data_IF_691824786639
#
_entry.id   IF_691824786639
#
_cell.length_a   1.000
_cell.length_b   1.000
_cell.length_c   1.000
_cell.angle_alpha   90.00
_cell.angle_beta   90.00
_cell.angle_gamma   90.00
#
_symmetry.space_group_name_H-M   'P 1'
#
loop_
_entity.id
_entity.type
_entity.pdbx_description
1 polymer ?
#
# COMPACT_ATOMS: atom_id res chain seq x y z
N UNK A 1 6.68 -87.64 7.38
CA UNK A 1 5.46 -86.56 6.56
C UNK A 1 6.49 -85.26 6.65
N UNK A 2 7.55 -84.81 5.84
CA UNK A 2 8.15 -83.67 5.86
C UNK A 2 7.38 -82.52 5.18
N UNK A 3 6.75 -81.38 5.54
CA UNK A 3 6.53 -80.40 4.74
C UNK A 3 7.79 -79.15 4.76
N UNK A 4 8.75 -79.60 3.88
CA UNK A 4 9.52 -78.15 3.39
C UNK A 4 8.66 -76.80 2.73
N UNK A 5 9.17 -75.72 3.33
CA UNK A 5 8.37 -74.15 2.93
C UNK A 5 9.35 -73.58 2.41
N UNK A 6 9.07 -73.39 1.25
CA UNK A 6 9.71 -72.87 -0.05
C UNK A 6 10.35 -71.25 0.47
N UNK A 7 11.78 -71.10 0.28
CA UNK A 7 12.06 -70.05 0.80
C UNK A 7 11.78 -68.62 0.11
N UNK A 8 12.35 -67.54 0.23
CA UNK A 8 12.01 -66.27 -0.22
C UNK A 8 13.00 -65.80 -1.72
N UNK A 9 11.79 -65.63 -2.88
CA UNK A 9 12.47 -65.62 -3.94
C UNK A 9 13.43 -63.77 -4.32
N UNK A 10 14.78 -64.16 -4.34
CA UNK A 10 15.59 -62.83 -4.92
C UNK A 10 14.66 -61.87 -5.50
N UNK A 11 14.20 -60.51 -5.50
CA UNK A 11 13.81 -59.52 -6.07
C UNK A 11 14.48 -58.70 -6.52
N UNK A 12 14.91 -58.61 -8.16
CA UNK A 12 15.80 -58.04 -9.04
C UNK A 12 16.20 -56.99 -8.91
N UNK A 13 18.01 -56.44 -8.95
CA UNK A 13 18.83 -55.87 -8.33
C UNK A 13 18.04 -53.86 -9.20
N UNK A 14 17.01 -53.80 -10.09
CA UNK A 14 16.84 -52.38 -10.48
C UNK A 14 15.69 -51.48 -10.18
N UNK A 15 15.08 -52.28 -9.12
CA UNK A 15 13.99 -51.35 -8.10
C UNK A 15 14.47 -49.86 -7.31
N UNK A 16 15.43 -50.59 -7.16
CA UNK A 16 16.77 -49.26 -6.21
C UNK A 16 17.35 -47.74 -6.65
N UNK A 17 17.02 -47.71 -8.17
CA UNK A 17 17.20 -46.40 -8.90
C UNK A 17 15.97 -45.31 -8.88
N UNK A 18 15.33 -45.68 -8.70
CA UNK A 18 14.24 -44.93 -8.91
C UNK A 18 13.64 -44.09 -7.76
N UNK A 19 14.27 -44.03 -6.87
CA UNK A 19 13.91 -43.70 -5.48
C UNK A 19 14.43 -42.72 -4.83
N UNK A 20 15.26 -42.20 -5.57
CA UNK A 20 15.79 -40.70 -4.82
C UNK A 20 15.42 -39.76 -6.33
N UNK A 21 14.26 -39.44 -6.07
CA UNK A 21 13.66 -37.79 -6.31
C UNK A 21 14.17 -37.27 -5.27
N UNK A 22 15.45 -36.84 -5.55
CA UNK A 22 15.95 -35.57 -4.74
C UNK A 22 14.72 -34.79 -4.41
N UNK A 23 14.01 -34.79 -3.36
CA UNK A 23 13.12 -33.41 -2.63
C UNK A 23 14.44 -32.17 -2.68
N UNK A 24 15.32 -31.56 -3.41
CA UNK A 24 15.89 -30.48 -3.27
C UNK A 24 14.88 -29.21 -2.91
N UNK A 25 14.70 -29.89 -1.49
CA UNK A 25 14.12 -28.74 -0.14
C UNK A 25 15.38 -27.84 -0.09
N UNK A 26 15.74 -26.82 -0.99
CA UNK A 26 15.97 -25.58 -1.32
C UNK A 26 16.04 -24.88 0.05
N UNK A 27 16.06 -24.44 1.35
CA UNK A 27 16.17 -23.68 2.08
C UNK A 27 16.57 -22.68 1.85
N UNK A 28 15.87 -21.48 1.39
CA UNK A 28 16.23 -20.19 0.88
C UNK A 28 17.20 -19.82 1.59
N UNK A 29 18.67 -19.63 0.62
CA UNK A 29 19.79 -19.03 1.19
C UNK A 29 19.88 -17.76 1.95
N UNK A 30 20.38 -17.61 3.04
CA UNK A 30 20.07 -16.65 3.72
C UNK A 30 20.34 -15.20 3.11
N UNK A 31 20.99 -15.41 1.90
CA UNK A 31 21.25 -14.51 1.09
C UNK A 31 19.95 -13.71 0.52
N UNK A 32 18.93 -14.65 0.29
CA UNK A 32 17.34 -15.06 -0.11
C UNK A 32 16.66 -13.57 0.58
N UNK A 33 16.70 -14.19 1.69
CA UNK A 33 15.91 -13.43 2.91
C UNK A 33 16.36 -11.79 3.01
N UNK A 34 17.15 -11.68 3.13
CA UNK A 34 18.01 -10.33 3.03
C UNK A 34 17.69 -9.30 1.67
N UNK A 35 17.90 -10.22 0.25
CA UNK A 35 17.54 -9.60 -0.90
C UNK A 35 16.28 -9.40 -0.74
N UNK A 36 15.46 -9.95 0.11
CA UNK A 36 14.06 -9.63 -0.38
C UNK A 36 13.55 -8.26 0.14
N UNK A 37 14.39 -8.26 1.71
CA UNK A 37 13.81 -7.16 2.67
C UNK A 37 14.42 -5.67 1.34
N UNK A 38 15.79 -5.62 0.70
CA UNK A 38 16.51 -4.73 0.69
C UNK A 38 15.14 -4.18 -0.91
N UNK A 39 15.09 -5.55 -1.76
CA UNK A 39 14.11 -5.41 -2.77
C UNK A 39 12.87 -4.44 -2.41
N UNK A 40 11.99 -5.08 -1.72
CA UNK A 40 10.87 -4.43 -0.96
C UNK A 40 10.70 -2.99 -0.59
N UNK A 41 11.92 -2.95 0.14
CA UNK A 41 12.76 -1.07 0.65
C UNK A 41 12.77 -0.44 -0.19
N UNK A 42 13.34 -0.69 -1.29
CA UNK A 42 13.91 -0.10 -2.32
C UNK A 42 12.73 0.46 -2.92
N UNK A 43 12.07 -0.77 -3.78
CA UNK A 43 11.07 -0.24 -4.73
C UNK A 43 9.74 0.71 -4.29
N UNK A 44 9.31 -0.05 -2.55
CA UNK A 44 8.52 1.37 -2.09
C UNK A 44 8.95 2.80 -1.62
N UNK A 45 10.32 2.87 -1.49
CA UNK A 45 11.00 3.96 -0.91
C UNK A 45 10.85 5.01 -2.49
N UNK A 46 10.92 4.65 -3.68
CA UNK A 46 10.73 4.39 -4.69
C UNK A 46 10.06 5.00 -5.05
N UNK A 47 8.91 4.28 -5.18
CA UNK A 47 7.72 4.36 -5.67
C UNK A 47 7.09 6.00 -5.09
N UNK A 48 7.23 6.05 -3.79
CA UNK A 48 6.94 6.95 -2.74
C UNK A 48 7.50 7.97 -3.04
N UNK A 49 8.91 8.58 -3.40
CA UNK A 49 9.47 9.31 -3.79
C UNK A 49 9.21 10.01 -5.45
N UNK A 50 8.89 8.76 -6.05
CA UNK A 50 8.45 9.08 -7.59
C UNK A 50 7.35 9.59 -7.33
N UNK A 51 6.15 9.26 -6.93
CA UNK A 51 4.63 9.73 -6.84
C UNK A 51 4.28 10.84 -7.32
N UNK A 52 3.60 11.57 -8.61
CA UNK A 52 3.40 12.83 -9.10
C UNK A 52 2.21 13.13 -8.02
N UNK A 53 1.25 12.62 -7.50
CA UNK A 53 0.61 13.23 -6.70
C UNK A 53 0.69 13.23 -5.17
N UNK A 54 2.22 12.56 -4.53
CA UNK A 54 2.37 12.70 -3.29
C UNK A 54 3.80 12.71 -2.60
N UNK A 55 4.87 12.67 -3.72
CA UNK A 55 6.02 12.35 -3.59
C UNK A 55 6.50 13.76 -4.13
N UNK A 56 7.97 13.55 -4.22
CA UNK A 56 8.94 14.84 -4.35
C UNK A 56 8.42 15.49 -5.40
N UNK A 57 8.09 14.99 -6.46
CA UNK A 57 7.31 16.37 -7.81
C UNK A 57 6.22 16.90 -7.55
N UNK A 58 5.22 16.19 -6.10
CA UNK A 58 3.76 16.42 -6.17
C UNK A 58 3.83 18.30 -5.97
N UNK A 59 5.00 18.89 -5.18
CA UNK A 59 4.38 20.11 -4.97
C UNK A 59 4.77 20.57 -6.04
N UNK A 60 6.34 20.87 -6.31
CA UNK A 60 6.91 20.98 -7.36
C UNK A 60 5.99 21.19 -9.15
N UNK A 61 5.05 19.98 -9.56
CA UNK A 61 4.02 20.15 -9.90
C UNK A 61 2.79 20.92 -10.08
N UNK A 62 2.17 21.17 -8.49
CA UNK A 62 1.01 21.90 -8.28
C UNK A 62 1.53 23.70 -8.07
N UNK A 63 2.79 24.08 -7.99
CA UNK A 63 3.32 25.19 -8.11
C UNK A 63 3.46 25.85 -9.75
N UNK A 64 3.94 24.62 -10.60
CA UNK A 64 3.97 24.80 -12.13
C UNK A 64 2.33 25.17 -12.37
N UNK A 65 2.01 24.35 -12.10
CA UNK A 65 0.30 24.48 -12.58
C UNK A 65 -0.46 26.33 -12.46
N UNK A 66 0.06 26.67 -10.99
CA UNK A 66 -0.06 27.70 -10.22
C UNK A 66 0.56 28.55 -10.68
N UNK A 67 1.93 28.81 -11.61
CA UNK A 67 2.63 29.77 -12.06
C UNK A 67 2.18 29.72 -13.05
N UNK A 68 1.47 29.30 -13.82
CA UNK A 68 0.86 29.26 -15.42
C UNK A 68 -0.91 29.88 -15.38
N UNK A 69 -1.41 30.11 -13.74
CA UNK A 69 -2.54 30.50 -13.72
C UNK A 69 -3.36 29.33 -13.86
N UNK A 70 -3.21 28.26 -13.36
CA UNK A 70 -4.26 27.66 -14.08
C UNK A 70 -5.14 27.78 -12.23
N UNK A 71 -6.52 27.50 -12.82
CA UNK A 71 -7.21 27.66 -11.49
C UNK A 71 -7.38 26.38 -10.08
N UNK A 72 -7.85 26.91 -8.82
CA UNK A 72 -7.90 25.53 -7.83
C UNK A 72 -8.59 24.32 -8.41
N UNK A 73 -9.69 24.74 -9.13
CA UNK A 73 -10.62 23.26 -9.51
C UNK A 73 -9.81 22.44 -10.80
N UNK A 74 -9.26 23.65 -11.73
CA UNK A 74 -8.32 22.51 -12.79
C UNK A 74 -7.23 21.79 -11.89
N UNK A 75 -6.62 22.46 -11.53
CA UNK A 75 -5.59 21.94 -10.55
C UNK A 75 -5.90 20.23 -9.95
N UNK A 76 -7.23 20.48 -9.03
CA UNK A 76 -7.35 19.21 -8.32
C UNK A 76 -8.20 18.35 -9.44
N UNK A 77 -8.92 18.53 -10.50
CA UNK A 77 -8.70 17.77 -11.35
C UNK A 77 -7.73 16.72 -12.16
N UNK A 78 -6.51 18.32 -12.54
CA UNK A 78 -5.76 17.17 -12.87
C UNK A 78 -4.98 15.90 -11.84
N UNK A 79 -4.78 16.91 -10.56
CA UNK A 79 -4.60 15.82 -9.83
C UNK A 79 -5.53 14.14 -9.39
N UNK A 80 -6.10 14.94 -9.54
CA UNK A 80 -7.88 13.34 -9.76
C UNK A 80 -7.11 12.57 -10.78
N UNK A 81 -7.09 13.19 -12.45
CA UNK A 81 -7.17 12.36 -12.93
C UNK A 81 -5.57 11.25 -12.88
N UNK A 82 -4.80 12.30 -12.28
CA UNK A 82 -3.64 11.29 -12.27
C UNK A 82 -3.57 10.00 -11.23
N UNK A 83 -4.58 9.98 -10.21
CA UNK A 83 -5.37 9.34 -9.23
C UNK A 83 -5.81 7.92 -10.02
N UNK A 84 -6.37 8.04 -10.76
CA UNK A 84 -7.16 7.04 -11.55
C UNK A 84 -6.64 5.73 -11.66
N UNK A 85 -5.18 5.75 -12.11
CA UNK A 85 -4.99 4.39 -12.10
C UNK A 85 -4.87 3.51 -10.79
N UNK A 86 -4.86 4.27 -9.39
CA UNK A 86 -4.94 3.62 -8.11
C UNK A 86 -5.98 3.03 -8.15
N UNK A 87 -7.21 3.63 -8.26
CA UNK A 87 -8.85 3.13 -8.47
C UNK A 87 -8.81 1.80 -9.16
N UNK A 88 -8.34 1.68 -10.24
CA UNK A 88 -8.21 0.73 -10.97
C UNK A 88 -7.23 -0.36 -11.08
N UNK A 89 -6.50 -0.28 -9.85
CA UNK A 89 -5.92 -1.54 -9.87
C UNK A 89 -6.29 -2.86 -9.73
N UNK A 90 -7.63 -3.61 -9.44
CA UNK A 90 -7.59 -4.69 -9.65
C UNK A 90 -7.66 -5.08 -10.87
N UNK A 91 -7.99 -4.27 -11.85
CA UNK A 91 -7.59 -4.47 -13.67
C UNK A 91 -5.92 -5.41 -13.24
N UNK A 92 -5.14 -4.00 -12.73
CA UNK A 92 -3.95 -4.90 -13.11
C UNK A 92 -3.06 -5.93 -12.40
N UNK A 93 -3.94 -6.18 -11.04
CA UNK A 93 -4.14 -7.56 -10.28
C UNK A 93 -4.54 -8.66 -11.35
N UNK A 94 -5.59 -8.55 -11.57
CA UNK A 94 -6.13 -9.55 -13.13
C UNK A 94 -5.25 -9.77 -14.14
N UNK A 95 -4.40 -8.60 -14.66
CA UNK A 95 -3.42 -8.70 -15.89
C UNK A 95 -2.80 -9.88 -15.24
N UNK A 96 -1.29 -9.29 -14.20
CA UNK A 96 -0.42 -10.45 -13.91
C UNK A 96 -1.17 -11.38 -12.93
N UNK A 97 -2.28 -11.59 -12.93
CA UNK A 97 -2.47 -13.28 -12.47
C UNK A 97 -3.04 -13.63 -13.65
N UNK A 98 -3.57 -13.19 -14.56
CA UNK A 98 -3.90 -14.24 -15.91
C UNK A 98 -3.30 -14.39 -17.15
N UNK A 99 -2.37 -12.80 -17.02
CA UNK A 99 -1.67 -12.98 -18.48
C UNK A 99 -0.26 -13.25 -18.13
N UNK A 100 0.49 -13.26 -18.66
CA UNK A 100 2.04 -13.79 -18.54
C UNK A 100 2.72 -12.83 -19.59
N UNK A 101 3.44 -11.79 -19.26
CA UNK A 101 4.05 -11.01 -19.97
C UNK A 101 5.23 -11.83 -20.61
N UNK A 102 5.66 -11.91 -21.63
CA UNK A 102 6.87 -12.33 -22.42
C UNK A 102 7.45 -13.96 -21.37
N UNK A 103 6.17 -14.54 -21.06
CA UNK A 103 6.41 -15.91 -20.26
C UNK A 103 6.68 -15.62 -18.29
N UNK A 104 6.27 -14.22 -18.46
CA UNK A 104 6.69 -14.20 -16.91
C UNK A 104 5.14 -13.20 -16.44
N UNK A 105 4.97 -13.59 -14.93
CA UNK A 105 3.68 -13.00 -14.54
C UNK A 105 4.16 -11.90 -13.39
N UNK A 106 5.32 -11.48 -12.87
CA UNK A 106 5.58 -10.93 -11.74
C UNK A 106 6.81 -10.16 -12.52
N UNK A 107 7.94 -10.34 -12.80
CA UNK A 107 8.88 -9.60 -13.37
C UNK A 107 9.04 -8.78 -14.61
N UNK A 108 8.59 -9.01 -15.63
CA UNK A 108 8.17 -8.52 -17.01
C UNK A 108 7.09 -7.46 -16.60
N UNK A 109 6.38 -7.76 -15.89
CA UNK A 109 5.04 -6.34 -15.56
C UNK A 109 5.90 -5.30 -14.51
N UNK A 110 6.65 -5.50 -13.63
CA UNK A 110 7.08 -4.86 -12.73
C UNK A 110 8.23 -3.73 -13.34
N UNK A 111 9.28 -4.58 -14.62
CA UNK A 111 9.79 -3.95 -15.20
C UNK A 111 9.35 -2.64 -16.27
N UNK A 112 8.18 -3.62 -16.75
CA UNK A 112 7.52 -2.58 -17.73
C UNK A 112 7.06 -1.17 -16.99
N UNK A 113 6.51 -1.79 -15.54
CA UNK A 113 6.08 -0.73 -14.57
C UNK A 113 7.38 0.48 -14.47
N UNK A 114 8.27 0.10 -13.74
CA UNK A 114 9.54 0.99 -13.37
C UNK A 114 10.05 1.37 -14.41
N UNK A 115 10.19 0.70 -16.31
CA UNK A 115 10.68 1.30 -17.40
C UNK A 115 10.23 2.37 -18.10
N UNK A 116 8.57 2.58 -17.72
CA UNK A 116 7.44 3.39 -18.30
C UNK A 116 7.69 5.07 -17.39
N UNK A 117 7.72 4.65 -16.15
CA UNK A 117 7.80 5.63 -15.38
C UNK A 117 9.30 6.49 -15.17
N UNK A 118 10.48 5.25 -15.43
CA UNK A 118 11.79 6.04 -15.54
C UNK A 118 11.76 6.43 -16.90
N UNK A 119 10.82 6.12 -17.83
CA UNK A 119 11.01 6.82 -19.54
C UNK A 119 10.53 8.49 -19.56
N UNK A 120 9.40 7.93 -18.96
CA UNK A 120 8.30 8.99 -18.36
C UNK A 120 9.06 10.67 -18.10
N UNK A 121 9.60 10.11 -16.41
CA UNK A 121 9.98 11.53 -16.06
C UNK A 121 11.60 11.99 -16.59
N UNK A 122 12.27 11.06 -17.25
CA UNK A 122 13.49 11.20 -17.99
C UNK A 122 13.44 12.36 -19.37
N UNK A 123 11.83 11.94 -20.35
CA UNK A 123 11.17 12.86 -21.03
C UNK A 123 11.02 13.88 -20.83
N UNK A 124 10.00 13.80 -19.03
CA UNK A 124 9.65 15.45 -18.62
C UNK A 124 10.97 16.25 -18.37
N UNK A 125 12.16 15.85 -18.10
CA UNK A 125 13.31 16.76 -17.93
C UNK A 125 13.98 17.27 -18.72
N UNK A 126 13.19 17.20 -20.24
CA UNK A 126 13.92 18.27 -20.92
C UNK A 126 13.10 18.37 -22.09
N UNK A 127 11.68 18.07 -21.59
CA UNK A 127 10.75 18.80 -22.57
C UNK A 127 10.58 20.02 -21.97
N UNK A 128 10.46 21.49 -22.75
CA UNK A 128 9.98 22.66 -22.61
C UNK A 128 8.61 22.90 -21.97
N UNK A 129 8.63 22.99 -21.29
CA UNK A 129 7.18 23.27 -20.32
C UNK A 129 6.65 24.69 -20.20
N UNK A 130 5.80 25.14 -20.63
CA UNK A 130 5.30 26.61 -20.48
C UNK A 130 3.90 26.75 -20.06
N UNK A 131 3.27 28.03 -20.00
CA UNK A 131 1.84 28.11 -20.04
C UNK A 131 1.05 27.30 -20.93
N UNK A 132 -0.38 26.75 -20.60
CA UNK A 132 -1.16 25.84 -21.52
C UNK A 132 -0.72 24.38 -21.81
N UNK A 133 1.00 24.32 -21.44
CA UNK A 133 1.32 22.78 -21.53
C UNK A 133 0.82 21.61 -20.74
N UNK A 134 -0.20 22.24 -20.05
CA UNK A 134 -0.76 21.27 -18.95
C UNK A 134 -1.58 19.79 -19.14
N UNK A 135 -2.19 19.74 -20.38
CA UNK A 135 -2.11 18.24 -20.76
C UNK A 135 -1.15 17.82 -21.39
N UNK A 136 0.21 18.14 -22.35
CA UNK A 136 1.28 17.46 -22.32
C UNK A 136 2.20 17.12 -20.86
N UNK A 137 1.99 17.87 -20.02
CA UNK A 137 2.43 17.40 -18.96
C UNK A 137 1.45 16.56 -18.08
N UNK A 138 0.34 16.59 -18.06
CA UNK A 138 -0.60 15.19 -17.50
C UNK A 138 -0.05 13.92 -18.66
N UNK A 139 0.02 13.95 -19.97
CA UNK A 139 0.19 13.12 -20.80
C UNK A 139 1.30 12.01 -20.69
N UNK A 140 2.93 13.09 -19.93
CA UNK A 140 4.00 12.81 -19.42
C UNK A 140 3.97 12.14 -17.69
N UNK A 141 3.00 12.81 -17.27
CA UNK A 141 2.60 12.11 -15.48
C UNK A 141 2.28 10.83 -15.96
N UNK A 142 1.01 10.73 -16.44
CA UNK A 142 0.10 9.81 -16.42
C UNK A 142 0.75 8.40 -16.41
N UNK A 143 1.65 8.28 -17.27
CA UNK A 143 2.47 7.04 -17.70
C UNK A 143 3.40 6.20 -16.00
N UNK A 144 3.83 7.57 -15.14
CA UNK A 144 4.45 7.52 -14.38
C UNK A 144 3.46 6.99 -13.48
N UNK A 145 2.48 7.24 -12.97
CA UNK A 145 1.31 7.18 -12.46
C UNK A 145 0.59 5.62 -12.33
N UNK A 146 0.64 5.09 -13.38
CA UNK A 146 0.48 4.11 -14.08
C UNK A 146 1.37 3.02 -13.92
N UNK A 147 2.87 3.28 -13.74
CA UNK A 147 3.74 2.09 -13.33
C UNK A 147 3.95 2.01 -11.61
N UNK A 148 3.79 2.96 -11.38
CA UNK A 148 3.59 2.96 -9.78
C UNK A 148 2.41 2.05 -9.27
N UNK A 149 1.08 2.35 -9.80
CA UNK A 149 -0.19 1.83 -9.50
C UNK A 149 -0.14 -0.08 -10.14
N UNK A 150 0.54 -0.32 -11.64
CA UNK A 150 0.97 -1.36 -11.81
C UNK A 150 1.98 -1.97 -10.66
N UNK A 151 3.29 -1.36 -10.31
CA UNK A 151 4.27 -1.80 -9.77
C UNK A 151 4.12 -2.47 -8.20
N UNK A 152 3.26 -1.52 -7.71
CA UNK A 152 2.48 -1.42 -6.65
C UNK A 152 1.98 -2.97 -6.15
N UNK A 153 1.11 -3.14 -7.13
CA UNK A 153 -0.41 -4.31 -7.18
C UNK A 153 1.12 -5.22 -7.25
N UNK A 154 1.99 -5.45 -8.23
CA UNK A 154 2.97 -6.89 -7.93
C UNK A 154 4.17 -6.73 -7.21
N UNK A 155 4.00 -5.63 -6.72
CA UNK A 155 5.65 -5.99 -5.25
C UNK A 155 4.58 -6.31 -4.05
N UNK A 156 3.35 -5.91 -4.19
CA UNK A 156 2.45 -7.04 -2.56
C UNK A 156 2.02 -8.03 -3.21
N UNK A 157 1.98 -9.05 -4.36
CA UNK A 157 1.50 -9.67 -4.57
C UNK A 157 2.60 -10.62 -3.88
N UNK A 158 4.44 -10.15 -4.53
CA UNK A 158 5.52 -11.20 -4.16
C UNK A 158 5.42 -10.78 -3.06
N UNK A 159 5.33 -9.77 -2.32
CA UNK A 159 5.32 -10.01 -0.70
C UNK A 159 4.65 -11.01 -0.41
N UNK A 160 3.50 -11.26 -1.01
CA UNK A 160 2.17 -12.02 -0.30
C UNK A 160 3.17 -13.21 -0.70
N UNK A 161 3.00 -13.81 -2.09
CA UNK A 161 3.74 -15.28 -2.21
C UNK A 161 5.29 -15.74 -1.52
N UNK A 162 6.36 -14.48 -1.16
CA UNK A 162 7.55 -14.71 -0.66
C UNK A 162 6.93 -14.52 0.28
N UNK A 163 6.21 -13.85 1.58
CA UNK A 163 5.57 -14.13 2.93
C UNK A 163 5.21 -15.04 3.56
N UNK A 164 4.27 -15.57 2.36
CA UNK A 164 3.16 -16.22 3.64
C UNK A 164 3.97 -17.48 4.09
N UNK A 165 4.79 -18.14 2.78
CA UNK A 165 5.61 -19.48 3.43
C UNK A 165 6.38 -19.59 4.47
N UNK A 166 7.62 -18.19 4.40
CA UNK A 166 8.24 -17.73 5.40
C UNK A 166 7.53 -17.27 6.51
N UNK A 167 6.09 -17.14 7.05
CA UNK A 167 5.38 -16.41 7.66
C UNK A 167 6.20 -14.62 8.58
N UNK A 168 6.46 -14.23 6.95
CA UNK A 168 7.17 -12.88 7.16
C UNK A 168 6.51 -11.79 6.58
N UNK A 169 4.94 -12.61 6.47
CA UNK A 169 4.49 -11.15 6.24
C UNK A 169 4.22 -10.06 6.46
N UNK A 170 3.95 -9.86 7.91
CA UNK A 170 3.87 -8.79 8.60
C UNK A 170 5.34 -8.01 8.46
N UNK A 171 6.69 -8.92 8.86
CA UNK A 171 7.72 -7.85 8.24
C UNK A 171 7.86 -6.96 6.73
N UNK A 172 7.27 -8.22 5.90
CA UNK A 172 7.68 -7.42 4.76
C UNK A 172 6.94 -6.05 4.32
N UNK A 173 6.05 -6.27 5.05
CA UNK A 173 4.78 -4.52 5.19
C UNK A 173 5.57 -3.94 6.00
N UNK A 174 5.72 -4.26 7.12
CA UNK A 174 6.57 -3.49 7.91
C UNK A 174 7.67 -2.76 7.31
N UNK A 175 8.93 -2.85 6.65
CA UNK A 175 10.21 -2.64 5.82
C UNK A 175 9.48 -2.25 4.51
N UNK A 176 8.65 -2.34 3.76
CA UNK A 176 7.28 -1.56 2.89
C UNK A 176 7.24 -0.14 3.34
N UNK A 177 6.48 -0.17 4.55
CA UNK A 177 5.57 0.89 4.57
C UNK A 177 6.90 2.22 5.43
N UNK A 178 8.05 1.17 6.29
CA UNK A 178 8.60 2.02 6.73
C UNK A 178 9.55 2.92 5.37
N UNK A 179 10.12 2.35 4.48
CA UNK A 179 10.35 3.03 3.76
C UNK A 179 9.53 3.66 2.74
N UNK A 180 8.58 3.53 2.90
CA UNK A 180 7.84 4.57 1.92
C UNK A 180 7.35 5.57 3.05
N UNK A 181 7.33 5.94 4.37
CA UNK A 181 7.06 6.76 5.39
C UNK A 181 8.35 7.57 5.63
N UNK A 182 9.76 6.92 5.47
CA UNK A 182 10.68 7.65 5.29
C UNK A 182 10.88 8.06 3.76
N UNK A 183 10.67 8.17 3.15
CA UNK A 183 10.78 8.28 1.42
C UNK A 183 9.82 9.52 1.68
N UNK A 184 8.19 9.78 2.08
CA UNK A 184 7.42 11.13 2.69
C UNK A 184 7.87 12.20 3.37
N UNK A 185 8.32 11.68 4.32
CA UNK A 185 9.10 11.97 5.31
C UNK A 185 10.09 13.05 4.70
N UNK A 186 11.22 12.57 3.50
CA UNK A 186 12.21 13.13 3.12
C UNK A 186 11.57 14.24 2.01
N UNK A 187 10.36 13.67 1.28
CA UNK A 187 9.73 14.71 -0.03
C UNK A 187 8.78 15.51 0.39
N UNK A 188 8.67 15.91 1.61
CA UNK A 188 7.58 16.72 2.39
C UNK A 188 8.90 18.17 2.58
N UNK A 189 9.84 17.92 2.81
CA UNK A 189 10.74 18.90 2.95
C UNK A 189 10.97 19.61 1.89
N UNK A 190 12.01 18.75 0.48
CA UNK A 190 12.59 18.66 -0.42
C UNK A 190 11.68 19.09 -1.14
N UNK A 191 10.78 18.56 -1.29
CA UNK A 191 9.53 18.90 -2.34
C UNK A 191 9.19 20.79 -2.76
N UNK A 192 8.91 20.56 -0.84
CA UNK A 192 8.79 22.73 -0.76
C UNK A 192 10.27 23.07 -1.60
N UNK A 193 10.95 22.93 -1.15
CA UNK A 193 12.28 23.47 -1.39
C UNK A 193 12.37 23.69 -3.07
N UNK A 194 12.20 22.24 -3.71
CA UNK A 194 12.59 22.38 -5.17
C UNK A 194 11.19 23.15 -5.82
N UNK A 195 10.04 23.09 -5.02
CA UNK A 195 9.41 24.15 -5.73
C UNK A 195 9.49 25.81 -5.29
N UNK A 196 9.82 26.46 -4.48
CA UNK A 196 10.25 27.46 -4.42
C UNK A 196 11.62 27.59 -5.03
N UNK A 197 12.50 26.76 -5.25
CA UNK A 197 13.76 27.28 -6.13
C UNK A 197 13.48 27.28 -8.09
N UNK A 198 12.32 26.26 -8.14
CA UNK A 198 11.91 26.20 -9.73
C UNK A 198 12.66 25.21 -9.86
N UNK A 199 12.99 24.44 -9.61
CA UNK A 199 13.84 23.02 -9.42
C UNK A 199 12.71 22.04 -10.13
N UNK A 200 12.14 22.43 -11.08
CA UNK A 200 10.96 21.05 -11.46
C UNK A 200 12.06 19.54 -12.14
N UNK A 201 12.66 20.37 -13.26
CA UNK A 201 13.32 19.88 -14.27
C UNK A 201 14.20 18.77 -13.61
N UNK A 202 15.45 19.11 -12.83
CA UNK A 202 16.36 18.71 -11.81
C UNK A 202 15.24 17.35 -11.00
N UNK A 203 14.06 17.62 -10.30
CA UNK A 203 13.14 16.48 -9.66
C UNK A 203 12.41 15.59 -10.59
N UNK A 204 12.12 16.17 -11.65
CA UNK A 204 11.86 15.23 -12.54
C UNK A 204 13.19 14.07 -13.34
N UNK A 205 14.30 14.70 -12.95
CA UNK A 205 15.83 13.65 -13.47
C UNK A 205 16.33 13.16 -12.46
N UNK A 206 16.14 13.45 -11.22
CA UNK A 206 15.88 12.79 -9.94
C UNK A 206 15.36 11.39 -9.67
N UNK A 207 13.79 11.96 -9.57
CA UNK A 207 12.95 10.72 -9.72
C UNK A 207 13.41 9.70 -10.96
N UNK A 208 13.30 9.97 -12.43
CA UNK A 208 13.49 9.39 -13.52
C UNK A 208 14.92 8.35 -12.90
N UNK A 209 16.06 8.66 -12.44
CA UNK A 209 17.33 8.31 -11.84
C UNK A 209 16.45 7.15 -10.85
N UNK A 210 15.86 7.69 -9.72
CA UNK A 210 15.65 6.73 -8.86
C UNK A 210 14.58 5.64 -9.18
N UNK A 211 13.77 5.61 -10.25
CA UNK A 211 13.12 4.49 -11.44
C UNK A 211 14.35 3.67 -12.04
N UNK A 212 15.36 4.31 -12.52
CA UNK A 212 16.36 3.30 -13.20
C UNK A 212 16.60 2.45 -12.29
N UNK A 213 17.12 2.62 -11.20
CA UNK A 213 17.54 2.43 -10.27
C UNK A 213 16.83 0.68 -10.03
N UNK A 214 15.28 1.77 -9.41
CA UNK A 214 13.91 0.69 -9.38
C UNK A 214 14.03 -0.57 -10.25
N UNK A 215 14.00 0.00 -11.61
CA UNK A 215 14.28 -1.01 -12.70
C UNK A 215 15.51 -2.05 -12.42
N UNK A 216 16.58 -1.71 -12.43
CA UNK A 216 18.14 -2.83 -12.26
C UNK A 216 17.62 -3.51 -10.87
N UNK A 217 17.03 -2.67 -9.96
CA UNK A 217 16.36 -3.55 -8.43
C UNK A 217 15.51 -4.96 -8.78
N UNK A 218 14.73 -4.54 -9.99
CA UNK A 218 13.60 -5.32 -10.39
C UNK A 218 14.63 -6.52 -11.05
N UNK A 219 14.64 -5.97 -11.98
CA UNK A 219 15.83 -6.93 -12.85
C UNK A 219 16.54 -7.94 -12.02
N UNK A 220 17.29 -7.50 -11.05
CA UNK A 220 18.18 -7.94 -10.11
C UNK A 220 17.62 -9.30 -8.98
N UNK A 221 16.52 -8.56 -8.98
CA UNK A 221 15.74 -9.58 -7.31
C UNK A 221 14.33 -10.24 -7.74
N UNK A 222 13.46 -9.11 -8.66
CA UNK A 222 12.54 -10.19 -9.24
C UNK A 222 12.15 -11.36 -9.50
N UNK A 223 12.16 -12.94 -8.94
CA UNK A 223 12.81 -13.99 -9.28
C UNK A 223 10.92 -14.16 -9.42
N UNK A 224 11.00 -15.12 -10.88
CA UNK A 224 9.54 -15.48 -11.82
C UNK A 224 9.74 -16.95 -11.49
N UNK A 225 8.25 -17.61 -11.93
CA UNK A 225 8.55 -18.90 -11.95
C UNK A 225 8.24 -19.14 -13.67
N UNK A 226 9.52 -19.10 -14.65
CA UNK A 226 9.75 -18.52 -16.05
C UNK A 226 8.58 -19.72 -16.82
N UNK A 227 8.03 -20.47 -16.47
CA UNK A 227 6.90 -21.50 -16.98
C UNK A 227 5.47 -20.79 -17.25
N UNK A 228 5.07 -19.86 -17.30
CA UNK A 228 3.42 -19.26 -16.82
C UNK A 228 3.16 -19.12 -18.05
N UNK A 229 2.82 -20.20 -18.83
CA UNK A 229 1.85 -20.40 -20.38
C UNK A 229 0.66 -19.85 -19.43
N UNK A 230 -0.41 -19.30 -20.59
CA UNK A 230 -1.80 -18.95 -20.83
C UNK A 230 -2.20 -20.73 -21.12
N UNK A 231 -3.18 -20.92 -20.00
CA UNK A 231 -3.54 -22.13 -20.23
C UNK A 231 -5.46 -22.28 -19.86
N UNK A 232 -5.94 -22.11 -20.61
CA UNK A 232 -7.44 -21.70 -20.32
C UNK A 232 -8.09 -22.74 -19.41
N UNK A 233 -7.32 -23.83 -18.81
CA UNK A 233 -7.22 -24.62 -17.47
C UNK A 233 -7.37 -23.88 -16.67
N UNK A 234 -6.40 -23.23 -16.22
CA UNK A 234 -5.53 -22.65 -15.65
C UNK A 234 -6.39 -21.33 -15.25
N UNK A 235 -7.01 -20.66 -16.31
CA UNK A 235 -7.85 -20.13 -15.93
C UNK A 235 -9.58 -20.02 -15.49
N UNK A 236 -9.44 -21.03 -15.36
CA UNK A 236 -11.15 -21.61 -15.12
C UNK A 236 -10.64 -21.82 -13.37
N UNK A 237 -9.81 -22.87 -13.18
CA UNK A 237 -9.05 -22.90 -11.91
C UNK A 237 -8.84 -21.67 -11.39
N UNK A 238 -8.61 -20.64 -11.61
CA UNK A 238 -8.21 -19.36 -11.15
C UNK A 238 -9.65 -18.53 -10.56
N UNK A 239 -10.18 -18.77 -11.94
CA UNK A 239 -11.43 -17.73 -11.66
C UNK A 239 -12.58 -18.82 -10.70
N UNK A 240 -12.68 -19.91 -10.28
CA UNK A 240 -12.91 -20.66 -9.19
C UNK A 240 -12.29 -20.49 -8.29
N UNK A 241 -11.10 -20.01 -8.18
CA UNK A 241 -10.51 -19.65 -6.90
C UNK A 241 -10.79 -18.53 -6.20
N UNK A 242 -10.90 -17.35 -7.07
CA UNK A 242 -11.03 -16.31 -7.04
C UNK A 242 -12.77 -16.00 -6.17
N UNK A 243 -13.52 -16.79 -7.27
CA UNK A 243 -14.59 -16.94 -6.73
C UNK A 243 -15.45 -17.53 -5.51
N UNK A 244 -14.32 -18.67 -5.16
CA UNK A 244 -14.26 -19.12 -3.83
C UNK A 244 -13.65 -18.12 -2.70
N UNK A 245 -12.91 -17.42 -3.09
CA UNK A 245 -12.67 -16.27 -2.39
C UNK A 245 -13.23 -15.53 -1.51
N UNK A 246 -13.99 -15.02 -2.84
CA UNK A 246 -14.99 -13.81 -2.64
C UNK A 246 -16.25 -13.70 -1.94
N UNK A 247 -16.48 -15.83 -2.14
CA UNK A 247 -17.41 -15.93 -1.14
C UNK A 247 -16.87 -16.40 0.46
N UNK A 248 -15.59 -17.08 0.57
CA UNK A 248 -15.51 -17.22 2.19
C UNK A 248 -15.55 -16.26 2.32
N UNK A 249 -16.49 -16.38 3.97
CA UNK A 249 -17.05 -15.44 5.46
C UNK A 249 -16.13 -15.01 6.08
N UNK A 250 -14.56 -15.50 5.77
CA UNK A 250 -13.56 -15.11 6.46
C UNK A 250 -12.78 -14.02 5.24
N UNK A 251 -12.76 -13.94 4.49
CA UNK A 251 -12.61 -12.65 3.53
C UNK A 251 -13.60 -11.37 3.23
N UNK A 252 -15.01 -11.63 3.61
CA UNK A 252 -15.77 -10.81 3.63
C UNK A 252 -15.98 -10.23 5.01
N UNK A 253 -15.90 -11.12 5.88
CA UNK A 253 -15.99 -10.38 7.40
C UNK A 253 -13.95 -9.81 7.61
N UNK A 254 -13.23 -10.00 6.98
CA UNK A 254 -12.23 -8.83 6.74
C UNK A 254 -12.11 -7.69 6.04
N UNK A 255 -12.68 -7.80 5.10
CA UNK A 255 -13.01 -6.48 3.47
C UNK A 255 -14.05 -6.16 4.79
N UNK A 256 -15.01 -6.08 5.86
CA UNK A 256 -16.00 -5.27 6.38
C UNK A 256 -15.21 -4.71 7.15
N UNK A 257 -14.36 -5.62 8.04
CA UNK A 257 -13.36 -5.06 8.76
C UNK A 257 -12.34 -3.58 8.06
N UNK A 258 -12.00 -3.76 7.17
CA UNK A 258 -11.21 -3.15 6.74
C UNK A 258 -11.79 -1.75 5.97
N UNK A 259 -13.13 -2.09 5.61
CA UNK A 259 -13.40 -0.76 5.32
C UNK A 259 -14.13 -0.18 6.08
N UNK A 260 -14.66 -0.30 7.38
CA UNK A 260 -15.00 0.42 8.41
C UNK A 260 -14.10 0.68 9.23
N UNK A 261 -13.09 0.12 9.12
CA UNK A 261 -11.81 0.82 9.83
C UNK A 261 -10.79 1.94 8.62
N UNK A 262 -11.27 2.30 7.51
CA UNK A 262 -10.78 3.14 6.82
C UNK A 262 -11.72 4.00 6.70
N UNK A 263 -12.23 3.99 7.19
CA UNK A 263 -13.62 4.92 7.46
C UNK A 263 -13.24 6.11 8.37
N UNK A 264 -12.50 7.44 7.44
CA UNK A 264 -11.89 8.42 8.42
C UNK A 264 -12.48 9.65 8.04
N UNK A 265 -14.12 10.14 8.08
CA UNK A 265 -14.56 11.48 8.38
C UNK A 265 -13.14 12.97 8.83
N UNK A 266 -12.39 12.46 9.41
CA UNK A 266 -11.22 13.76 10.08
C UNK A 266 -10.63 13.94 9.08
N UNK A 267 -10.19 13.04 8.24
CA UNK A 267 -8.86 12.83 7.49
C UNK A 267 -8.49 14.03 5.81
N UNK A 268 -7.98 14.51 5.78
CA UNK A 268 -8.00 15.16 4.75
C UNK A 268 -8.44 16.66 4.48
N UNK A 269 -9.84 16.69 3.94
CA UNK A 269 -10.19 18.02 3.85
C UNK A 269 -10.61 18.58 5.18
N UNK A 270 -11.28 18.16 6.08
CA UNK A 270 -11.61 18.28 7.53
C UNK A 270 -10.76 19.04 8.85
N UNK A 271 -9.50 18.14 8.65
CA UNK A 271 -8.13 18.32 9.14
C UNK A 271 -7.56 19.28 8.83
N UNK A 272 -7.63 19.70 7.58
CA UNK A 272 -6.59 20.94 7.04
C UNK A 272 -7.58 21.92 7.32
N UNK A 273 -8.74 21.90 7.08
CA UNK A 273 -9.86 23.38 7.18
C UNK A 273 -9.66 23.68 8.72
N UNK A 274 -9.62 22.99 9.79
CA UNK A 274 -9.37 23.27 11.16
C UNK A 274 -8.00 23.68 11.59
N UNK A 275 -6.85 23.23 10.85
CA UNK A 275 -5.99 23.82 10.94
C UNK A 275 -5.62 24.99 10.39
N UNK A 276 -5.78 25.03 9.58
CA UNK A 276 -5.76 26.54 8.91
C UNK A 276 -6.81 27.48 8.75
N UNK A 277 -8.11 27.42 8.97
CA UNK A 277 -9.14 28.14 8.62
C UNK A 277 -9.68 28.02 10.43
N UNK A 278 -9.20 27.22 11.30
CA UNK A 278 -9.87 27.31 12.29
C UNK A 278 -9.16 27.55 13.72
N UNK A 279 -7.79 26.87 13.38
CA UNK A 279 -6.58 27.71 14.37
C UNK A 279 -5.55 28.52 13.66
N UNK A 280 -5.80 28.63 12.45
CA UNK A 280 -5.00 30.00 11.43
C UNK A 280 -3.67 29.42 11.21
N UNK A 281 -3.50 28.21 11.12
CA UNK A 281 -1.91 27.84 10.86
C UNK A 281 -1.57 27.96 9.50
N UNK A 282 0.01 28.63 8.98
CA UNK A 282 -0.25 28.67 8.04
C UNK A 282 0.01 27.31 6.85
N UNK A 283 0.17 27.33 5.86
CA UNK A 283 0.20 25.99 4.80
C UNK A 283 1.83 25.64 5.07
N UNK A 284 2.68 26.16 5.79
CA UNK A 284 4.05 25.44 6.17
C UNK A 284 3.91 25.24 7.31
N UNK A 285 3.11 25.94 7.95
CA UNK A 285 3.11 24.52 9.41
C UNK A 285 2.16 24.18 9.50
N UNK A 286 0.88 23.83 8.20
CA UNK A 286 0.20 22.28 7.83
C UNK A 286 0.93 20.81 7.27
N UNK A 287 2.27 21.74 6.43
CA UNK A 287 3.13 21.07 5.66
C UNK A 287 4.02 20.58 7.20
N UNK A 288 4.51 21.27 7.66
CA UNK A 288 5.09 20.56 8.69
C UNK A 288 4.62 19.89 9.44
N UNK A 289 3.57 19.92 9.99
CA UNK A 289 2.74 18.96 11.19
C UNK A 289 2.12 17.72 10.07
N UNK A 290 1.99 17.53 9.05
CA UNK A 290 2.03 16.38 8.38
C UNK A 290 2.79 15.44 7.76
N UNK A 291 4.59 16.47 8.08
CA UNK A 291 5.36 15.64 7.73
C UNK A 291 5.89 15.13 9.19
N UNK A 292 5.28 15.55 10.43
CA UNK A 292 5.38 14.74 11.81
C UNK A 292 4.57 13.74 12.16
N UNK A 293 3.42 13.75 11.50
CA UNK A 293 2.60 12.41 11.22
C UNK A 293 3.27 11.31 10.43
N UNK A 294 4.03 11.96 9.40
CA UNK A 294 4.68 10.50 8.48
C UNK A 294 6.21 10.01 9.33
N UNK A 295 6.53 10.99 10.98
CA UNK A 295 7.31 10.42 11.50
C UNK A 295 7.59 9.44 12.22
N UNK A 296 5.65 9.90 12.80
CA UNK A 296 5.03 8.96 13.79
C UNK A 296 4.95 7.67 13.00
N UNK A 297 4.35 8.10 11.61
CA UNK A 297 3.92 6.25 10.79
C UNK A 297 5.13 5.35 10.16
N UNK A 298 6.75 6.59 10.46
CA UNK A 298 7.87 5.64 10.41
C UNK A 298 8.39 4.98 11.53
N UNK A 299 7.57 5.40 13.10
CA UNK A 299 8.16 5.10 14.24
C UNK A 299 6.77 3.49 14.33
N UNK A 300 5.86 3.76 14.21
CA UNK A 300 4.82 2.70 13.94
C UNK A 300 5.33 1.14 13.11
N UNK A 301 5.81 1.98 11.94
CA UNK A 301 6.24 1.15 10.95
C UNK A 301 7.19 -0.03 11.60
N UNK A 302 8.47 0.93 12.10
CA UNK A 302 9.78 0.06 12.72
C UNK A 302 9.60 -0.72 13.72
N UNK A 303 8.50 -0.06 14.88
CA UNK A 303 7.92 -0.98 15.82
C UNK A 303 6.75 -2.13 15.38
N UNK A 304 6.06 -2.09 14.58
CA UNK A 304 5.23 -3.57 13.78
C UNK A 304 6.55 -4.61 13.37
N UNK A 305 7.18 -4.09 12.60
CA UNK A 305 8.28 -4.84 12.36
C UNK A 305 9.06 -5.61 13.31
N UNK A 306 9.33 -5.10 14.54
CA UNK A 306 9.84 -6.04 15.62
C UNK A 306 9.20 -7.17 16.42
N UNK A 307 7.79 -6.26 16.63
CA UNK A 307 6.58 -7.39 17.03
C UNK A 307 5.92 -8.14 16.83
N UNK A 308 5.42 -8.07 15.46
CA UNK A 308 4.36 -8.61 14.33
C UNK A 308 4.47 -10.19 14.53
N UNK A 309 5.77 -10.73 14.77
CA UNK A 309 5.91 -12.00 15.17
C UNK A 309 6.15 -12.76 16.43
N UNK A 310 5.77 -11.70 17.32
CA UNK A 310 5.37 -12.13 19.18
C UNK A 310 4.74 -11.84 19.77
N UNK A 311 3.70 -11.51 19.08
CA UNK A 311 2.47 -11.08 19.37
C UNK A 311 1.23 -12.08 18.76
N UNK A 312 0.01 -12.60 19.50
CA UNK A 312 -0.85 -13.44 18.78
C UNK A 312 -2.04 -12.92 17.84
N UNK A 313 -2.45 -12.69 16.92
CA UNK A 313 -3.31 -12.63 15.33
C UNK A 313 -4.43 -11.66 16.25
N UNK A 314 -5.20 -12.58 16.60
CA UNK A 314 -6.25 -12.19 17.76
C UNK A 314 -5.55 -10.48 18.49
N UNK A 315 -4.43 -10.86 19.73
CA UNK A 315 -3.88 -9.57 20.27
C UNK A 315 -3.56 -8.48 19.20
N UNK A 316 -3.13 -8.78 17.77
CA UNK A 316 -2.63 -7.66 17.24
C UNK A 316 -4.10 -7.30 16.51
N UNK A 317 -5.45 -8.22 15.84
CA UNK A 317 -6.40 -7.87 15.64
C UNK A 317 -7.22 -6.41 16.77
N UNK A 318 -7.34 -6.99 17.74
CA UNK A 318 -7.47 -5.83 19.08
C UNK A 318 -6.79 -4.70 19.12
N UNK A 319 -5.21 -4.86 18.44
CA UNK A 319 -4.61 -3.65 18.67
C UNK A 319 -4.90 -2.69 17.60
N UNK A 320 -5.07 -3.30 16.03
CA UNK A 320 -5.66 -2.48 15.42
C UNK A 320 -6.79 -1.41 15.36
N UNK A 321 -7.65 -1.69 16.38
CA UNK A 321 -8.89 -1.33 16.51
C UNK A 321 -8.39 -0.39 17.61
N UNK A 322 -7.71 -0.12 18.65
CA UNK A 322 -7.56 0.47 19.10
C UNK A 322 -6.57 2.04 19.27
N UNK A 323 -5.69 1.13 17.94
CA UNK A 323 -4.89 2.03 16.97
C UNK A 323 -5.43 2.89 16.56
N UNK A 324 -6.55 2.37 16.14
CA UNK A 324 -8.01 3.41 14.83
C UNK A 324 -8.60 4.28 16.32
N UNK A 325 -8.94 3.93 17.25
CA UNK A 325 -9.34 4.96 18.51
C UNK A 325 -8.58 5.62 18.44
N UNK A 326 -7.13 5.37 18.61
CA UNK A 326 -6.04 6.47 19.45
C UNK A 326 -5.52 7.15 18.18
N UNK A 327 -5.29 6.88 17.22
CA UNK A 327 -5.05 7.46 15.79
C UNK A 327 -6.35 8.92 15.38
N UNK A 328 -7.26 8.31 15.71
CA UNK A 328 -8.74 9.78 15.34
C UNK A 328 -8.98 10.22 16.67
N UNK A 329 -9.23 9.44 17.41
CA UNK A 329 -9.17 10.19 18.83
C UNK A 329 -8.69 11.23 19.40
N UNK A 330 -7.22 11.27 19.45
CA UNK A 330 -5.76 12.22 19.79
C UNK A 330 -6.39 13.41 19.13
N UNK A 331 -7.03 13.17 18.45
CA UNK A 331 -7.27 14.85 17.61
C UNK A 331 -8.25 15.94 17.99
N UNK A 332 -8.94 15.68 19.65
CA UNK A 332 -9.62 16.24 20.41
C UNK A 332 -8.78 17.36 20.96
N UNK A 333 -7.01 17.09 20.78
CA UNK A 333 -6.49 17.33 21.69
C UNK A 333 -5.94 18.69 21.01
N UNK A 334 -5.92 18.99 19.81
CA UNK A 334 -5.72 19.78 18.54
C UNK A 334 -6.21 21.00 18.76
N UNK A 335 -4.93 21.68 19.86
CA UNK A 335 -6.05 23.11 19.82
C UNK A 335 -4.59 24.55 19.37
N UNK A 336 -3.26 24.17 18.98
CA UNK A 336 -2.20 24.67 19.40
C UNK A 336 -1.07 24.06 18.23
N UNK A 337 -0.20 24.71 18.03
CA UNK A 337 1.02 24.23 16.92
C UNK A 337 1.59 23.18 17.78
N UNK A 338 1.63 23.25 18.55
CA UNK A 338 2.84 22.42 19.68
C UNK A 338 2.12 21.38 19.81
N UNK A 339 0.34 21.44 19.92
CA UNK A 339 -0.12 20.10 20.21
C UNK A 339 0.02 19.53 19.04
N UNK A 340 -0.65 20.02 17.95
CA UNK A 340 -0.22 19.47 16.57
C UNK A 340 0.69 18.64 16.52
N UNK A 341 2.02 18.71 16.41
CA UNK A 341 2.72 18.09 16.36
C UNK A 341 2.76 17.11 16.95
N UNK A 342 2.52 17.28 18.46
CA UNK A 342 2.21 15.87 19.00
C UNK A 342 1.39 15.24 18.66
N UNK A 343 0.06 15.27 18.64
CA UNK A 343 -1.40 14.83 18.24
C UNK A 343 -0.51 14.16 17.10
N UNK A 344 0.05 14.25 16.11
CA UNK A 344 0.37 14.14 14.32
C UNK A 344 1.32 13.00 15.23
N UNK A 345 2.74 13.18 15.73
CA UNK A 345 3.31 11.88 15.72
C UNK A 345 2.29 10.56 16.45
N UNK A 346 1.64 11.03 17.55
CA UNK A 346 0.97 9.53 17.93
C UNK A 346 -0.05 9.67 16.94
N UNK A 347 -0.87 10.09 16.44
CA UNK A 347 -1.95 9.89 15.68
C UNK A 347 -1.27 8.86 14.16
N UNK A 348 -0.23 9.07 13.97
CA UNK A 348 0.64 8.49 12.35
C UNK A 348 1.16 7.27 13.06
N UNK A 349 1.63 7.15 14.12
CA UNK A 349 2.18 5.59 14.54
C UNK A 349 1.03 4.94 14.95
N UNK A 350 0.22 5.57 15.68
CA UNK A 350 -1.36 4.66 15.88
C UNK A 350 -2.04 4.53 14.37
N UNK A 351 -1.95 4.90 13.73
CA UNK A 351 -2.82 5.04 12.04
C UNK A 351 -1.31 3.90 11.37
N UNK A 352 -0.49 4.07 11.55
CA UNK A 352 0.50 3.15 10.97
C UNK A 352 0.61 1.85 11.33
N UNK A 353 0.78 1.51 12.76
CA UNK A 353 0.18 0.58 13.18
C UNK A 353 -0.71 -0.34 13.10
N UNK A 354 -2.07 0.23 13.31
CA UNK A 354 -3.33 -0.26 12.93
C UNK A 354 -3.02 -0.62 11.11
N UNK A 355 -2.81 -0.44 10.58
CA UNK A 355 -2.79 -0.29 9.08
C UNK A 355 -1.55 -1.32 8.59
N UNK A 356 -0.86 -1.69 9.49
CA UNK A 356 0.36 -2.76 9.50
C UNK A 356 -0.36 -4.58 9.59
N UNK A 357 -0.56 -3.81 10.78
CA UNK A 357 -1.65 -5.39 11.48
C UNK A 357 -3.20 -6.19 10.23
N UNK A 358 -3.80 -5.10 9.82
CA UNK A 358 -4.73 -4.93 8.90
C UNK A 358 -4.46 -5.80 7.61
N UNK A 359 -3.59 -4.96 6.87
CA UNK A 359 -2.35 -5.59 5.68
C UNK A 359 -1.85 -6.83 5.92
N UNK A 360 -1.44 -7.10 7.11
CA UNK A 360 -0.71 -8.84 7.62
C UNK A 360 -2.23 -9.73 7.41
N UNK A 361 -3.03 -9.37 8.28
CA UNK A 361 -4.06 -10.11 8.18
C UNK A 361 -4.45 -10.09 7.52
N UNK A 362 -4.61 -9.49 5.98
CA UNK A 362 -5.12 -9.51 4.50
C UNK A 362 -4.40 -10.51 3.89
N UNK A 363 -3.27 -10.34 4.02
CA UNK A 363 -1.75 -11.04 3.60
C UNK A 363 -2.36 -12.58 3.86
N UNK A 364 -2.36 -12.68 5.10
CA UNK A 364 -2.66 -14.14 5.00
C UNK A 364 -3.57 -15.32 5.36
N UNK A 365 -4.72 -14.46 4.76
CA UNK A 365 -6.03 -15.14 3.88
C UNK A 365 -5.92 -15.31 2.63
N UNK A 366 -5.07 -14.71 2.01
CA UNK A 366 -5.27 -14.71 0.66
C UNK A 366 -4.52 -15.72 -0.47
N UNK A 367 -5.22 -16.75 -1.17
CA UNK A 367 -4.25 -17.63 -1.68
C UNK A 367 -3.12 -17.06 -2.60
N UNK A 368 -1.87 -17.69 -2.81
CA UNK A 368 -1.01 -17.09 -3.49
C UNK A 368 -1.10 -17.54 -5.04
N UNK A 369 -1.88 -17.76 -5.76
CA UNK A 369 -2.53 -17.92 -7.08
C UNK A 369 -3.26 -16.83 -7.26
N UNK A 370 -4.43 -16.26 -6.96
CA UNK A 370 -5.06 -14.71 -7.17
C UNK A 370 -4.58 -13.61 -5.94
N UNK A 371 -2.94 -13.57 -5.42
CA UNK A 371 -2.50 -12.74 -4.71
C UNK A 371 -2.66 -11.32 -5.35
N UNK A 372 -2.30 -10.95 -6.40
CA UNK A 372 -2.54 -9.76 -6.94
C UNK A 372 -3.75 -9.53 -7.12
N UNK A 373 -4.85 -9.71 -7.84
CA UNK A 373 -6.01 -9.40 -8.00
C UNK A 373 -6.80 -9.42 -6.83
N UNK A 374 -7.05 -10.21 -5.46
CA UNK A 374 -7.18 -10.35 -4.45
C UNK A 374 -7.14 -9.30 -3.67
N UNK A 375 -5.43 -8.51 -3.54
CA UNK A 375 -4.98 -7.90 -2.80
C UNK A 375 -5.05 -6.61 -3.26
N UNK A 376 -5.23 -6.19 -4.84
CA UNK A 376 -5.60 -5.03 -5.40
C UNK A 376 -7.01 -4.77 -4.72
N UNK A 377 -7.92 -5.78 -5.15
CA UNK A 377 -8.93 -5.32 -4.55
C UNK A 377 -9.34 -4.74 -3.54
N UNK A 378 -8.91 -5.67 -2.55
CA UNK A 378 -8.94 -5.38 -0.73
C UNK A 378 -8.75 -4.08 -0.66
N UNK A 379 -7.54 -3.63 -1.50
CA UNK A 379 -6.77 -2.15 -1.63
C UNK A 379 -7.43 -1.02 -2.23
N UNK A 380 -8.40 -1.56 -3.24
CA UNK A 380 -8.92 -0.68 -3.88
C UNK A 380 -10.75 -0.53 -2.79
N UNK A 381 -11.26 -1.52 -2.06
CA UNK A 381 -11.89 -1.14 -1.61
C UNK A 381 -11.84 -0.47 0.20
N UNK A 382 -10.99 -0.42 0.39
CA UNK A 382 -10.27 0.67 1.57
C UNK A 382 -9.58 2.23 0.99
N UNK A 383 -9.47 2.37 -0.28
CA UNK A 383 -9.11 3.68 -0.95
C UNK A 383 -10.34 3.78 -1.05
N UNK A 384 -11.61 3.34 -2.23
CA UNK A 384 -12.93 3.71 -1.61
C UNK A 384 -13.81 4.16 -0.41
N UNK A 385 -13.63 3.36 0.45
CA UNK A 385 -14.09 3.62 1.59
C UNK A 385 -13.37 4.60 3.06
N UNK A 386 -12.07 5.47 1.80
CA UNK A 386 -11.16 6.66 2.81
C UNK A 386 -11.66 7.56 1.86
N UNK A 387 -11.59 7.33 0.26
CA UNK A 387 -12.12 8.50 -0.09
C UNK A 387 -14.23 9.00 -0.23
N UNK A 388 -14.58 8.13 0.21
CA UNK A 388 -16.17 8.07 0.57
C UNK A 388 -16.23 9.03 1.97
N UNK A 389 -15.32 8.24 3.07
CA UNK A 389 -15.24 9.12 4.28
C UNK A 389 -14.94 10.37 3.92
N UNK A 390 -14.03 11.12 3.64
CA UNK A 390 -13.58 12.11 2.82
C UNK A 390 -14.80 13.25 2.92
N UNK A 391 -15.50 12.58 1.50
CA UNK A 391 -16.60 13.57 1.05
C UNK A 391 -17.48 13.54 2.04
N UNK A 392 -17.86 12.49 2.80
CA UNK A 392 -19.00 12.82 4.01
C UNK A 392 -18.48 13.28 5.13
N UNK A 393 -16.97 13.68 5.11
CA UNK A 393 -16.33 14.13 6.32
C UNK A 393 -16.78 15.63 5.85
N UNK A 394 -16.13 16.08 5.10
CA UNK A 394 -17.07 17.52 4.04
C UNK A 394 -18.03 17.99 4.64
N UNK A 395 -19.01 17.03 4.28
CA UNK A 395 -20.38 17.36 3.88
C UNK A 395 -21.05 17.77 5.58
N UNK A 396 -20.27 16.73 6.30
CA UNK A 396 -20.86 16.51 7.96
C UNK A 396 -20.18 18.21 8.78
N UNK A 397 -19.07 18.04 8.33
CA UNK A 397 -18.19 19.47 8.77
C UNK A 397 -18.96 20.89 8.27
N UNK A 398 -19.25 20.68 7.16
CA UNK A 398 -19.88 21.82 6.15
C UNK A 398 -21.30 22.46 6.84
N UNK A 399 -21.90 20.84 7.38
CA UNK A 399 -23.43 20.98 7.55
C UNK A 399 -23.44 21.66 9.12
N UNK A 400 -22.54 20.75 9.75
CA UNK A 400 -22.34 20.62 11.55
C UNK A 400 -21.94 22.51 11.71
N UNK A 401 -20.90 22.97 10.99
CA UNK A 401 -20.29 24.48 10.89
C UNK A 401 -21.51 25.36 11.15
N UNK A 402 -22.43 25.45 10.36
CA UNK A 402 -23.72 26.20 9.91
C UNK A 402 -24.26 26.41 11.43
N UNK A 403 -24.68 25.22 12.24
CA UNK A 403 -25.41 25.03 13.38
C UNK A 403 -24.51 25.33 14.34
N UNK A 404 -23.68 24.97 14.90
CA UNK A 404 -23.12 24.37 15.65
C UNK A 404 -21.83 25.14 15.83
N UNK A 405 -21.14 26.19 15.10
CA UNK A 405 -19.84 26.47 14.82
C UNK A 405 -18.61 25.62 14.71
N UNK A 406 -17.71 25.85 14.10
CA UNK A 406 -16.62 25.21 13.53
C UNK A 406 -15.83 24.18 14.50
N UNK A 407 -15.53 24.30 15.52
CA UNK A 407 -14.77 23.47 16.58
C UNK A 407 -15.92 22.28 17.03
N UNK A 408 -17.02 22.70 17.18
CA UNK A 408 -17.73 21.49 17.23
C UNK A 408 -18.28 20.81 16.04
N UNK A 409 -17.89 21.62 15.15
CA UNK A 409 -18.11 20.66 13.44
C UNK A 409 -17.13 19.63 13.59
N UNK A 410 -15.99 20.17 13.71
CA UNK A 410 -14.72 19.30 13.62
C UNK A 410 -14.87 18.00 14.99
N UNK A 411 -15.03 18.49 16.03
CA UNK A 411 -15.40 17.48 17.42
C UNK A 411 -16.30 16.16 16.44
N UNK A 412 -17.66 16.69 16.09
CA UNK A 412 -18.23 15.50 15.53
C UNK A 412 -17.56 14.58 14.35
N UNK A 413 -17.16 15.41 13.54
CA UNK A 413 -15.89 14.55 12.39
C UNK A 413 -15.09 13.48 13.08
N UNK A 414 -14.11 13.74 14.22
CA UNK A 414 -13.66 13.64 15.40
C UNK A 414 -14.73 11.87 16.04
N UNK A 415 -15.90 12.86 16.57
CA UNK A 415 -16.81 11.28 17.22
C UNK A 415 -17.01 10.17 16.20
N UNK A 416 -17.42 10.68 15.03
CA UNK A 416 -17.50 9.95 14.15
C UNK A 416 -16.51 8.77 13.77
N UNK A 417 -15.06 9.35 13.15
CA UNK A 417 -14.47 8.60 13.33
C UNK A 417 -14.12 7.62 14.13
N UNK A 418 -13.93 8.05 15.41
CA UNK A 418 -13.82 7.05 16.63
C UNK A 418 -14.44 6.24 16.34
N UNK A 419 -15.89 6.69 16.81
CA UNK A 419 -17.22 5.43 16.52
C UNK A 419 -17.22 4.53 15.53
N UNK A 420 -16.47 4.45 14.58
CA UNK A 420 -16.47 3.88 13.23
C UNK A 420 -15.34 2.97 13.81
N UNK A 421 -14.32 3.23 14.02
CA UNK A 421 -13.14 2.67 14.84
C UNK A 421 -13.91 1.59 15.82
N UNK A 422 -14.53 2.29 17.02
CA UNK A 422 -15.21 1.19 17.65
C UNK A 422 -16.22 -0.03 17.17
N UNK A 423 -16.84 0.40 16.25
CA UNK A 423 -17.48 -0.41 15.57
C UNK A 423 -16.97 -1.53 15.02
N UNK A 424 -15.77 -1.48 14.56
CA UNK A 424 -14.95 -2.73 14.26
C UNK A 424 -15.19 -3.89 15.35
N UNK A 425 -15.27 -3.68 16.80
CA UNK A 425 -15.44 -4.25 17.49
C UNK A 425 -16.83 -5.18 16.94
N UNK A 426 -17.59 -4.95 16.90
CA UNK A 426 -18.66 -5.62 16.25
C UNK A 426 -18.70 -6.72 15.00
N UNK A 427 -17.53 -6.83 14.07
CA UNK A 427 -16.95 -8.01 13.22
C UNK A 427 -15.76 -8.55 14.20
N UNK A 428 -15.66 -8.87 15.00
CA UNK A 428 -15.18 -9.34 15.71
C UNK A 428 -15.48 -10.66 15.92
N UNK A 429 -16.59 -10.76 16.80
CA UNK A 429 -17.77 -12.41 16.80
C UNK A 429 -17.29 -13.37 15.41
N UNK A 430 -17.54 -12.44 14.14
CA UNK A 430 -17.89 -12.80 13.22
C UNK A 430 -16.50 -13.52 12.81
N UNK A 431 -15.84 -12.92 12.88
CA UNK A 431 -14.03 -13.30 12.14
C UNK A 431 -13.92 -14.19 13.38
N UNK A 432 -14.04 -14.74 14.62
CA UNK A 432 -14.11 -15.44 15.86
C UNK A 432 -14.32 -17.21 14.84
N UNK A 433 -15.65 -16.60 14.68
CA UNK A 433 -16.86 -18.03 13.94
C UNK A 433 -15.98 -18.46 12.80
N UNK A 434 -15.54 -17.51 12.13
CA UNK A 434 -14.61 -17.96 10.51
C UNK A 434 -13.21 -18.30 10.62
N UNK A 435 -12.41 -18.06 11.66
CA UNK A 435 -11.06 -18.32 11.78
C UNK A 435 -10.59 -18.60 13.20
N UNK A 436 -11.61 -19.78 14.26
CA UNK A 436 -11.30 -19.71 14.94
C UNK A 436 -9.49 -20.32 15.76
N UNK A 437 -8.89 -20.65 14.87
CA UNK A 437 -7.45 -21.23 14.88
C UNK A 437 -6.54 -19.30 15.25
N UNK A 438 -7.26 -18.47 14.92
CA UNK A 438 -6.34 -16.99 15.30
C UNK A 438 -6.72 -16.80 16.51
N UNK A 439 -7.36 -17.70 17.56
CA UNK A 439 -7.84 -17.45 19.32
C UNK A 439 -7.30 -18.17 19.92
N UNK A 440 -7.10 -19.30 19.54
CA UNK A 440 -5.75 -20.65 19.92
C UNK A 440 -4.14 -20.20 20.00
#
# INVERSE_FOLDING_TARGET
MNNEFPGPRSVPSDARRSSQATSDTRRPRATGVAGAYIFFAALYFVQSVGDPTSGLIAQPVRSLLRSWGESPAALGALMALLAVPWTIKPIFGLLSDFVPLFGSRRRNYLLLANGLAAASLLLLTFVPLAPGSRWLLFALLLPTTIGIALGDVIVDALMVEKGQPLGLTGRFQSIQWTAANAALLLTGVLGGYVAEEKLQSLAFALCGVLWVLAFAVAWRYADDHEDAHLDAASLHETAAALREVLRNPLFLAVCALLTLWSFNPVWGSVLYLHMTEGLGFSEQDFGNVTSAFFAGSLMGSIGYGIYCRLVRLSTLLHLSIIAAIVSNGVYWQLDSLSSAYVVSVIAGAAYMTGTLIQLDLTARIIPARAAATVFATVMALTNFAGSGSEAFGGWLFGAAKASYGRETAFNFAVAVSVAAAVSCWLLVPMLRRAAPQWWD
#
